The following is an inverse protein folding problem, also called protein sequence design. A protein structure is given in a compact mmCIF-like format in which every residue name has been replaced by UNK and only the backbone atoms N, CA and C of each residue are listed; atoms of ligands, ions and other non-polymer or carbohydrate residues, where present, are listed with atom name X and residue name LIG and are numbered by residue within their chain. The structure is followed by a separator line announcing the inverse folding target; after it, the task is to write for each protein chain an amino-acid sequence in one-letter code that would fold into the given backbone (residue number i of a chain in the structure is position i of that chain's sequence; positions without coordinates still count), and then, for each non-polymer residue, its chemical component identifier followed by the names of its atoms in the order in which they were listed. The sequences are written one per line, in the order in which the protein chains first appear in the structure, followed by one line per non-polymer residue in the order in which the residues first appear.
data_IF_019126093013
#
_entry.id   IF_019126093013
#
_cell.length_a   1.000
_cell.length_b   1.000
_cell.length_c   1.000
_cell.angle_alpha   90.00
_cell.angle_beta   90.00
_cell.angle_gamma   90.00
#
_symmetry.space_group_name_H-M   'P 1'
#
loop_
_entity.id
_entity.type
_entity.pdbx_description
1 polymer ?
#
# COMPACT_ATOMS: atom_id res chain seq x y z
N UNK A 1 -20.04 9.72 -4.44
CA UNK A 1 -19.93 8.82 -3.49
C UNK A 1 -18.36 8.22 -3.55
N UNK A 2 -17.70 8.39 -2.92
CA UNK A 2 -15.93 7.62 -3.14
C UNK A 2 -16.03 6.27 -2.42
N UNK A 3 -15.82 5.18 -3.74
CA UNK A 3 -15.91 4.37 -2.99
C UNK A 3 -14.87 3.72 -1.93
N UNK A 4 -14.50 2.91 -1.07
CA UNK A 4 -13.53 2.75 -0.16
C UNK A 4 -13.07 1.27 -0.71
N UNK A 5 -11.67 1.58 -1.73
CA UNK A 5 -11.20 0.36 -2.07
C UNK A 5 -9.69 0.69 -1.79
N UNK A 6 -8.96 0.60 -0.73
CA UNK A 6 -7.93 0.78 0.03
C UNK A 6 -6.90 0.39 -1.08
N UNK A 7 -7.21 -1.07 -1.45
CA UNK A 7 -6.18 -1.76 -2.26
C UNK A 7 -5.99 -1.61 -3.50
N UNK A 8 -7.40 -0.86 -4.19
CA UNK A 8 -8.11 -1.16 -5.75
C UNK A 8 -8.90 -1.67 -5.69
N UNK A 9 -9.21 -1.83 -6.71
CA UNK A 9 -11.03 -2.73 -6.74
C UNK A 9 -10.79 -4.19 -6.97
N UNK A 10 -9.86 -4.57 -7.40
CA UNK A 10 -9.65 -6.29 -7.75
C UNK A 10 -9.08 -6.79 -5.94
N UNK A 11 -8.16 -6.10 -5.54
CA UNK A 11 -7.06 -6.34 -4.13
C UNK A 11 -8.17 -6.17 -3.79
N UNK A 12 -9.38 -5.50 -3.17
CA UNK A 12 -10.14 -5.27 -2.15
C UNK A 12 -10.85 -6.49 -1.84
N UNK A 13 -11.62 -6.22 -3.31
CA UNK A 13 -12.53 -7.65 -3.19
C UNK A 13 -11.95 -8.66 -2.96
N UNK A 14 -10.93 -9.29 -2.98
CA UNK A 14 -9.64 -10.61 -3.21
C UNK A 14 -9.46 -10.59 -1.45
N UNK A 15 -9.22 -9.34 -0.70
CA UNK A 15 -9.00 -9.35 0.47
C UNK A 15 -10.29 -9.59 1.58
N UNK A 16 -11.76 -8.60 0.92
CA UNK A 16 -12.55 -9.62 1.50
C UNK A 16 -12.68 -10.87 1.56
N UNK A 17 -12.65 -11.61 0.11
CA UNK A 17 -12.88 -12.93 -0.38
C UNK A 17 -11.92 -14.06 1.12
N UNK A 18 -11.05 -13.53 1.07
CA UNK A 18 -9.73 -14.22 1.79
C UNK A 18 -10.02 -14.28 3.34
N UNK A 19 -10.46 -12.82 3.74
CA UNK A 19 -11.30 -12.49 5.37
C UNK A 19 -12.84 -12.83 5.79
N UNK A 20 -13.31 -13.11 5.13
CA UNK A 20 -15.13 -13.32 4.83
C UNK A 20 -15.40 -14.84 4.88
N UNK A 21 -14.36 -15.20 2.97
CA UNK A 21 -14.75 -16.73 2.80
C UNK A 21 -15.82 -15.92 1.57
N UNK A 22 -16.22 -17.08 0.80
CA UNK A 22 -17.54 -16.64 -0.73
C UNK A 22 -17.95 -16.46 -0.53
N UNK A 23 -18.32 -14.54 -0.61
CA UNK A 23 -19.31 -13.86 -0.29
C UNK A 23 -20.21 -13.96 -1.40
N UNK A 24 -19.64 -14.14 -2.50
CA UNK A 24 -20.60 -14.04 -4.21
C UNK A 24 -21.53 -15.67 -3.80
N UNK A 25 -21.59 -16.22 -2.82
CA UNK A 25 -22.24 -17.50 -3.15
C UNK A 25 -23.20 -17.98 -1.59
N UNK A 26 -22.07 -17.35 -0.51
CA UNK A 26 -22.59 -17.37 0.65
C UNK A 26 -23.23 -16.54 1.59
N UNK A 27 -24.36 -16.17 2.20
CA UNK A 27 -24.54 -14.74 2.44
C UNK A 27 -24.23 -14.72 3.91
N UNK A 28 -23.93 -15.86 4.40
CA UNK A 28 -22.86 -15.63 5.77
C UNK A 28 -21.80 -15.03 5.91
N UNK A 29 -20.96 -15.58 4.59
CA UNK A 29 -20.06 -15.17 4.37
C UNK A 29 -20.34 -13.26 3.61
N UNK A 30 -20.84 -13.05 2.98
CA UNK A 30 -21.29 -11.17 2.90
C UNK A 30 -21.48 -10.72 3.96
N UNK A 31 -22.26 -11.48 4.74
CA UNK A 31 -22.74 -10.36 5.99
C UNK A 31 -21.31 -10.18 6.96
N UNK A 32 -19.95 -11.53 6.85
CA UNK A 32 -18.95 -11.23 7.17
C UNK A 32 -18.56 -9.94 6.55
N UNK A 33 -18.22 -9.90 4.94
CA UNK A 33 -17.70 -9.30 3.98
C UNK A 33 -17.99 -7.68 4.44
N UNK A 34 -19.07 -7.29 4.83
CA UNK A 34 -19.28 -6.23 5.05
C UNK A 34 -19.00 -5.99 6.18
N UNK A 35 -18.82 -6.40 7.50
CA UNK A 35 -18.62 -6.24 8.75
C UNK A 35 -16.72 -5.86 8.59
N UNK A 36 -16.35 -6.65 8.05
CA UNK A 36 -14.70 -6.07 8.03
C UNK A 36 -14.70 -4.86 6.88
N UNK A 37 -15.52 -4.62 5.89
CA UNK A 37 -15.32 -3.58 5.05
C UNK A 37 -15.54 -2.34 6.18
N UNK A 38 -17.05 -2.50 7.12
CA UNK A 38 -17.11 -1.41 8.12
C UNK A 38 -16.21 -0.83 8.76
N UNK A 39 -15.68 -2.72 9.65
CA UNK A 39 -14.57 -2.00 10.56
C UNK A 39 -13.32 -0.83 9.78
N UNK A 40 -12.98 -1.74 8.67
CA UNK A 40 -11.77 -0.91 7.86
C UNK A 40 -12.42 0.44 7.76
N UNK A 41 -13.61 1.07 7.19
CA UNK A 41 -13.68 1.98 6.44
C UNK A 41 -13.51 3.30 7.85
N UNK A 42 -14.35 2.43 9.74
CA UNK A 42 -14.31 2.75 10.64
C UNK A 42 -13.08 3.70 11.01
N UNK A 43 -11.75 2.91 10.74
CA UNK A 43 -10.92 3.03 11.16
C UNK A 43 -10.01 4.14 10.29
N UNK A 44 -10.52 4.03 8.93
CA UNK A 44 -10.02 4.93 8.31
C UNK A 44 -10.72 6.31 8.43
N UNK A 45 -11.94 6.33 8.83
CA UNK A 45 -12.62 7.86 9.30
C UNK A 45 -12.02 8.34 10.62
N UNK A 46 -11.74 7.41 11.50
CA UNK A 46 -11.40 7.86 12.26
C UNK A 46 -9.67 8.37 12.19
N UNK A 47 -9.08 7.94 11.64
CA UNK A 47 -7.69 8.62 11.09
C UNK A 47 -7.91 9.94 9.95
N UNK A 48 -8.80 9.67 9.79
CA UNK A 48 -9.45 11.25 9.13
C UNK A 48 -9.43 12.47 9.80
N UNK A 49 -10.07 12.04 10.81
CA UNK A 49 -10.87 13.08 12.19
C UNK A 49 -9.35 13.41 12.61
N UNK A 50 -8.25 12.89 13.12
CA UNK A 50 -7.31 13.06 13.52
C UNK A 50 -6.61 13.80 12.61
N UNK A 51 -6.25 13.68 11.75
CA UNK A 51 -5.57 14.10 10.41
C UNK A 51 -6.00 15.56 10.31
N UNK A 52 -7.45 16.01 10.22
CA UNK A 52 -8.08 16.81 10.27
C UNK A 52 -8.51 17.96 11.29
N UNK A 53 -7.95 17.54 12.55
CA UNK A 53 -7.67 18.18 13.95
C UNK A 53 -6.58 18.66 14.31
N UNK A 54 -5.60 17.76 13.82
CA UNK A 54 -3.83 18.38 13.56
C UNK A 54 -3.82 19.49 12.60
N UNK A 55 -4.75 19.21 11.53
CA UNK A 55 -4.20 19.99 10.20
C UNK A 55 -4.88 21.39 10.86
N UNK A 56 -6.14 21.52 11.52
CA UNK A 56 -6.90 22.73 11.66
C UNK A 56 -6.12 23.55 12.69
N UNK A 57 -5.19 22.91 13.59
CA UNK A 57 -4.44 23.85 14.28
C UNK A 57 -3.17 24.02 13.70
N UNK A 58 -2.68 23.48 12.90
CA UNK A 58 -1.70 23.85 12.35
C UNK A 58 -1.43 25.10 11.01
N UNK A 59 -3.24 25.18 10.75
CA UNK A 59 -3.99 26.18 10.04
C UNK A 59 -4.00 27.56 10.79
N UNK A 60 -4.29 27.55 11.93
CA UNK A 60 -4.51 28.21 12.79
C UNK A 60 -3.18 29.26 13.41
N UNK A 61 -1.98 28.33 13.34
CA UNK A 61 -0.60 28.43 13.29
C UNK A 61 -0.06 28.89 12.39
N UNK A 62 -0.71 29.73 10.93
CA UNK A 62 -0.11 30.22 10.12
C UNK A 62 0.14 28.90 9.19
N UNK A 63 0.34 27.37 9.16
CA UNK A 63 0.90 27.00 8.52
C UNK A 63 -0.05 26.22 7.12
N UNK A 64 -0.75 26.82 7.08
CA UNK A 64 -1.65 26.59 5.66
C UNK A 64 -1.47 25.93 5.05
N UNK A 65 -0.13 25.26 4.48
CA UNK A 65 0.33 24.40 3.77
C UNK A 65 0.89 22.64 4.23
N UNK A 66 0.44 21.80 4.60
CA UNK A 66 0.97 20.74 4.38
C UNK A 66 2.85 20.57 4.15
N UNK A 67 3.35 20.06 5.19
CA UNK A 67 4.89 19.58 4.98
C UNK A 67 5.02 18.16 4.03
N UNK A 68 5.85 18.30 2.71
CA UNK A 68 5.73 17.48 2.28
C UNK A 68 6.10 15.63 2.19
N UNK A 69 6.67 16.09 3.62
CA UNK A 69 7.03 14.83 4.74
C UNK A 69 5.76 13.93 5.32
N UNK A 70 4.97 15.00 5.68
CA UNK A 70 3.55 15.19 6.54
C UNK A 70 2.76 13.44 5.68
N UNK A 71 2.64 12.87 6.65
CA UNK A 71 1.45 11.67 6.15
C UNK A 71 0.51 12.35 5.90
N UNK A 72 -0.80 11.91 4.57
CA UNK A 72 -1.76 12.03 4.46
C UNK A 72 -2.59 10.86 4.39
N UNK A 73 -3.60 10.80 5.24
CA UNK A 73 -4.08 9.45 5.08
C UNK A 73 -5.51 9.77 3.69
N UNK A 74 -5.85 10.54 3.06
CA UNK A 74 -6.26 10.81 1.86
C UNK A 74 -6.15 9.91 0.74
N UNK A 75 -4.20 10.21 0.72
CA UNK A 75 -3.41 9.47 -0.14
C UNK A 75 -3.33 8.38 -0.08
N UNK A 76 -3.20 7.96 0.82
CA UNK A 76 -2.62 6.13 1.34
C UNK A 76 -3.82 5.19 0.61
N UNK A 77 -2.65 4.38 0.15
CA UNK A 77 -3.28 2.78 -0.69
C UNK A 77 -3.28 2.09 0.63
N UNK A 78 -3.87 1.73 1.72
CA UNK A 78 -3.74 0.85 2.27
C UNK A 78 -5.03 0.38 3.10
N UNK A 79 -4.98 -1.34 3.67
CA UNK A 79 -6.20 -1.50 4.57
C UNK A 79 -7.03 -1.14 5.89
N UNK A 80 -7.39 -0.19 6.39
CA UNK A 80 -7.70 0.70 7.56
C UNK A 80 -7.57 -0.46 8.86
N UNK A 81 -7.41 -0.48 9.94
CA UNK A 81 -7.40 -1.60 10.78
C UNK A 81 -6.62 -2.97 11.08
N UNK A 82 -6.46 -3.30 9.56
CA UNK A 82 -4.75 -4.10 9.64
C UNK A 82 -4.08 -3.92 8.71
N UNK A 83 -3.36 -3.31 8.48
CA UNK A 83 -2.40 -2.16 7.28
C UNK A 83 -1.40 -3.40 7.15
N UNK A 84 -0.63 -4.33 8.26
CA UNK A 84 0.07 -5.31 7.34
C UNK A 84 -0.44 -6.44 6.96
N UNK A 85 -1.58 -7.05 7.28
CA UNK A 85 -2.19 -8.01 6.63
C UNK A 85 -2.77 -7.86 5.40
N UNK A 86 -3.21 -6.33 5.07
CA UNK A 86 -3.81 -5.95 3.47
C UNK A 86 -2.93 -6.00 2.55
N UNK A 87 -1.61 -5.09 3.30
CA UNK A 87 -0.32 -5.16 2.73
C UNK A 87 0.12 -6.58 2.22
N UNK A 88 0.37 -7.44 3.07
CA UNK A 88 0.55 -8.88 2.46
C UNK A 88 -0.64 -9.47 1.43
N UNK A 89 -1.17 -9.21 1.91
CA UNK A 89 -2.72 -9.90 0.69
C UNK A 89 -2.40 -8.58 -0.66
N UNK A 90 -2.29 -7.56 -1.18
CA UNK A 90 -1.90 -7.20 -1.92
C UNK A 90 -0.51 -8.04 -2.58
N UNK A 91 0.07 -7.85 -1.49
CA UNK A 91 1.51 -8.37 -2.39
C UNK A 91 1.37 -9.61 -2.94
N UNK A 92 1.01 -10.61 -2.37
CA UNK A 92 0.57 -12.07 -2.91
C UNK A 92 -0.54 -11.71 -4.29
N UNK A 93 -1.65 -10.98 -4.24
CA UNK A 93 -2.28 -10.85 -5.40
C UNK A 93 -1.33 -10.43 -6.30
N UNK A 94 -0.91 -9.35 -6.27
CA UNK A 94 0.48 -8.91 -7.48
C UNK A 94 0.82 -9.92 -7.74
N UNK A 95 1.81 -10.77 -6.99
CA UNK A 95 2.57 -11.81 -7.84
C UNK A 95 1.48 -12.49 -8.46
N UNK A 96 0.82 -13.07 -7.51
CA UNK A 96 0.27 -14.39 -8.29
C UNK A 96 -0.79 -13.88 -9.33
N UNK A 97 -1.17 -12.73 -9.46
CA UNK A 97 -1.56 -11.67 -10.63
C UNK A 97 -0.79 -11.61 -12.39
N UNK A 98 0.63 -11.86 -11.34
CA UNK A 98 1.90 -11.35 -12.39
C UNK A 98 1.52 -9.50 -13.28
N UNK A 99 1.11 -8.62 -11.83
CA UNK A 99 0.71 -7.71 -12.38
C UNK A 99 1.79 -7.07 -11.57
N UNK A 100 2.61 -7.00 -11.03
CA UNK A 100 3.80 -6.41 -10.53
C UNK A 100 4.89 -6.51 -11.89
N UNK A 101 4.93 -5.28 -12.21
CA UNK A 101 5.96 -4.56 -13.81
C UNK A 101 7.27 -5.55 -13.94
N UNK A 102 7.52 -6.62 -14.98
CA UNK A 102 8.15 -7.41 -14.94
C UNK A 102 9.49 -7.24 -14.59
N UNK A 103 10.83 -8.09 -14.29
CA UNK A 103 12.11 -7.65 -13.64
C UNK A 103 13.16 -8.11 -15.06
N UNK A 104 12.55 -8.34 -15.81
CA UNK A 104 12.89 -8.38 -17.46
C UNK A 104 14.07 -7.25 -17.70
N UNK A 105 15.51 -6.86 -17.62
CA UNK A 105 16.26 -5.72 -18.29
C UNK A 105 15.71 -4.63 -17.01
N UNK A 106 15.19 -4.51 -15.94
CA UNK A 106 15.36 -3.95 -15.18
C UNK A 106 15.32 -4.26 -13.94
N UNK A 107 16.98 -3.85 -13.22
CA UNK A 107 17.79 -4.25 -12.25
C UNK A 107 16.89 -3.28 -10.94
N UNK A 108 16.47 -2.35 -11.12
CA UNK A 108 15.49 -2.26 -9.88
C UNK A 108 14.42 -3.00 -9.69
N UNK A 109 13.66 -3.13 -10.66
CA UNK A 109 12.54 -4.01 -10.51
C UNK A 109 12.76 -5.39 -10.25
N UNK A 110 14.05 -6.04 -10.71
CA UNK A 110 14.26 -7.42 -10.25
C UNK A 110 14.74 -7.47 -8.31
N UNK A 111 15.33 -6.43 -8.02
CA UNK A 111 15.88 -6.28 -6.36
C UNK A 111 14.18 -5.97 -5.81
N UNK A 112 12.93 -5.56 -5.87
CA UNK A 112 12.17 -5.71 -5.66
C UNK A 112 11.42 -6.02 -5.83
N UNK A 113 11.37 -7.25 -6.64
CA UNK A 113 10.87 -8.80 -6.86
C UNK A 113 11.28 -9.25 -5.68
N UNK A 114 12.70 -9.34 -5.78
CA UNK A 114 13.54 -10.45 -4.02
C UNK A 114 13.01 -9.52 -2.37
N UNK A 115 12.83 -8.46 -2.56
CA UNK A 115 11.65 -7.47 -1.40
C UNK A 115 10.57 -7.91 -1.09
N UNK A 116 9.71 -8.47 -2.45
CA UNK A 116 8.49 -8.37 -2.10
C UNK A 116 8.49 -9.98 -1.51
N UNK A 117 9.48 -11.17 -2.55
CA UNK A 117 9.20 -12.21 -2.20
C UNK A 117 9.97 -12.73 -0.54
N UNK A 118 11.04 -11.93 -0.53
CA UNK A 118 11.59 -11.70 1.40
C UNK A 118 10.37 -11.59 2.35
N UNK A 119 10.01 -10.30 2.16
CA UNK A 119 8.46 -10.11 2.71
C UNK A 119 7.70 -10.92 2.96
N UNK A 120 7.27 -11.55 1.86
CA UNK A 120 5.97 -12.37 1.44
C UNK A 120 6.57 -13.92 2.57
N UNK A 121 7.34 -14.66 2.47
CA UNK A 121 8.12 -15.59 3.23
C UNK A 121 7.98 -15.44 4.75
N UNK A 122 8.79 -14.48 5.22
CA UNK A 122 9.29 -13.88 6.54
C UNK A 122 7.61 -13.80 7.00
N UNK A 123 6.27 -13.65 6.61
CA UNK A 123 5.43 -12.67 6.58
C UNK A 123 4.75 -11.53 7.23
N UNK A 124 5.89 -10.42 6.66
CA UNK A 124 6.13 -9.00 7.00
C UNK A 124 7.51 -8.47 6.85
N UNK A 125 8.30 -8.90 7.81
CA UNK A 125 9.16 -8.47 8.57
C UNK A 125 10.47 -9.16 8.04
N UNK A 126 11.46 -7.75 7.37
CA UNK A 126 12.43 -7.74 6.27
C UNK A 126 14.19 -8.08 6.96
N UNK A 127 14.93 -8.78 6.59
CA UNK A 127 15.81 -8.60 7.14
C UNK A 127 16.97 -7.14 6.77
N UNK A 128 17.84 -7.41 7.25
CA UNK A 128 18.71 -5.86 7.29
C UNK A 128 18.92 -5.41 5.56
N UNK A 129 19.32 -6.45 5.21
CA UNK A 129 19.87 -6.58 3.75
C UNK A 129 18.63 -6.03 2.77
N UNK A 130 17.51 -6.69 2.94
CA UNK A 130 16.48 -6.44 2.29
C UNK A 130 15.76 -4.82 2.42
N UNK A 131 15.94 -4.51 3.70
CA UNK A 131 15.44 -3.09 3.70
C UNK A 131 16.62 -1.98 3.32
N UNK A 132 17.42 -2.42 3.31
CA UNK A 132 18.61 -1.57 3.03
C UNK A 132 18.58 -1.72 1.00
N UNK A 133 17.63 -2.56 0.82
CA UNK A 133 17.97 -3.04 -0.58
C UNK A 133 16.34 -2.35 -1.16
N UNK A 134 15.79 -2.46 -0.79
CA UNK A 134 13.96 -2.13 -0.70
C UNK A 134 13.99 0.27 -0.43
N UNK A 135 15.29 -0.05 0.32
CA UNK A 135 15.17 1.93 0.30
C UNK A 135 16.08 2.21 -1.16
N UNK A 136 17.04 1.36 -1.52
CA UNK A 136 17.57 1.55 -2.77
C UNK A 136 16.55 1.73 -3.96
N UNK A 137 16.07 0.79 -3.96
CA UNK A 137 14.72 0.69 -5.01
C UNK A 137 13.72 1.26 -5.13
N UNK A 138 13.61 1.98 -3.79
CA UNK A 138 12.64 3.43 -3.64
C UNK A 138 13.03 4.94 -4.30
N UNK A 139 14.41 5.09 -3.91
CA UNK A 139 15.22 6.47 -3.88
C UNK A 139 15.37 6.23 -5.43
N UNK A 140 15.56 5.25 -6.35
CA UNK A 140 15.86 5.21 -7.91
C UNK A 140 14.71 4.92 -8.36
N UNK A 141 13.79 4.71 -8.32
CA UNK A 141 12.16 5.16 -9.13
C UNK A 141 11.36 6.67 -8.31
N UNK A 142 12.08 6.77 -7.44
CA UNK A 142 11.71 8.54 -7.17
C UNK A 142 12.36 9.09 -8.28
N UNK A 143 14.12 8.79 -8.46
CA UNK A 143 14.50 9.56 -9.06
C UNK A 143 14.09 9.50 -10.47
N UNK A 144 13.98 7.98 -11.40
CA UNK A 144 13.18 8.02 -12.53
C UNK A 144 11.88 8.75 -12.75
N UNK A 145 11.21 9.02 -11.79
CA UNK A 145 9.73 9.68 -11.60
C UNK A 145 10.05 11.46 -11.91
N UNK A 146 11.15 12.05 -11.04
CA UNK A 146 11.60 13.03 -11.49
C UNK A 146 12.37 13.31 -12.41
N UNK A 147 13.18 12.44 -13.16
CA UNK A 147 13.55 12.94 -14.25
C UNK A 147 13.07 12.36 -15.75
N UNK A 148 11.81 12.26 -15.29
CA UNK A 148 10.94 12.02 -16.46
C UNK A 148 10.60 12.92 -17.35
N UNK A 149 11.34 13.12 -18.49
CA UNK A 149 10.71 14.72 -19.67
C UNK A 149 9.16 14.36 -19.65
N UNK A 150 8.46 15.93 -19.89
CA UNK A 150 7.17 15.65 -19.96
C UNK A 150 6.72 15.03 -21.07
N UNK A 151 7.49 14.84 -22.29
CA UNK A 151 7.73 13.95 -23.27
C UNK A 151 8.30 12.76 -22.99
N UNK A 152 8.68 12.36 -22.39
CA UNK A 152 9.47 10.97 -22.13
C UNK A 152 7.83 9.95 -22.44
N UNK A 153 8.16 8.52 -22.90
CA UNK A 153 7.00 7.35 -22.91
C UNK A 153 6.40 7.37 -21.57
N UNK A 154 5.10 7.75 -21.55
CA UNK A 154 4.04 7.87 -20.23
C UNK A 154 4.38 6.10 -19.98
N UNK A 155 4.56 5.16 -20.28
CA UNK A 155 4.59 4.00 -19.76
C UNK A 155 5.96 3.50 -19.03
N UNK A 156 6.93 4.58 -18.76
CA UNK A 156 8.02 4.05 -17.89
C UNK A 156 7.89 4.71 -16.49
N UNK A 157 6.90 5.69 -16.45
CA UNK A 157 6.06 6.75 -15.48
C UNK A 157 5.81 5.53 -14.81
N UNK A 158 4.63 5.41 -15.94
CA UNK A 158 2.97 4.30 -15.06
C UNK A 158 4.03 3.31 -14.54
N UNK A 159 4.97 2.31 -15.12
CA UNK A 159 5.56 1.45 -14.53
C UNK A 159 6.69 1.71 -13.09
N UNK A 160 7.10 3.06 -13.22
CA UNK A 160 7.76 3.41 -12.07
C UNK A 160 6.84 3.68 -11.00
N UNK A 161 5.39 4.14 -11.17
CA UNK A 161 4.39 4.22 -9.78
C UNK A 161 4.08 3.18 -9.85
N UNK A 162 4.04 1.89 -10.45
CA UNK A 162 3.26 0.68 -9.91
C UNK A 162 4.59 0.09 -9.21
N UNK A 163 5.72 0.11 -9.30
CA UNK A 163 7.19 -0.52 -8.98
C UNK A 163 6.85 0.03 -7.34
N UNK A 164 6.88 1.74 -7.61
CA UNK A 164 6.60 2.46 -5.76
C UNK A 164 5.09 1.84 -5.51
N UNK A 165 3.79 1.45 -5.90
CA UNK A 165 2.77 1.25 -5.25
C UNK A 165 3.16 -0.38 -4.42
N UNK A 166 4.48 -0.83 -5.31
CA UNK A 166 4.49 -2.38 -4.61
C UNK A 166 5.43 -2.48 -3.40
N UNK A 167 6.29 -1.48 -3.43
CA UNK A 167 7.60 -0.89 -2.91
C UNK A 167 6.42 -0.61 -1.52
N UNK A 168 5.60 0.46 -1.79
CA UNK A 168 5.23 0.74 -0.23
C UNK A 168 4.43 -0.19 0.57
N UNK A 169 3.74 -1.62 -0.55
CA UNK A 169 3.28 -2.88 0.46
C UNK A 169 4.15 -3.10 1.44
N UNK A 170 5.12 -3.19 0.75
CA UNK A 170 6.52 -4.00 1.73
C UNK A 170 6.63 -3.18 2.86
N UNK A 171 7.08 -1.94 2.71
CA UNK A 171 7.13 -1.22 3.80
C UNK A 171 6.08 -1.70 4.68
N UNK A 172 4.53 -1.61 4.82
CA UNK A 172 3.44 -1.75 5.34
C UNK A 172 3.72 -2.66 5.81
N UNK A 173 3.84 -3.70 5.53
CA UNK A 173 4.28 -5.31 6.13
C UNK A 173 5.10 -5.24 6.73
N UNK A 174 6.49 -4.55 6.46
CA UNK A 174 7.49 -4.38 7.10
C UNK A 174 7.34 -3.93 8.50
N UNK A 175 7.01 -2.59 8.51
CA UNK A 175 6.91 -1.63 10.05
C UNK A 175 6.45 -3.08 10.73
N UNK A 176 7.38 -3.29 12.29
CA UNK A 176 7.09 -4.29 13.18
C UNK A 176 5.55 -2.80 13.96
N UNK A 177 4.79 -4.02 13.88
CA UNK A 177 3.43 -3.21 15.00
C UNK A 177 3.83 -3.63 16.31
N UNK A 178 4.00 -2.55 16.73
CA UNK A 178 3.94 -2.61 18.80
C UNK A 178 2.61 -2.44 18.63
N UNK A 179 2.18 -4.37 18.86
CA UNK A 179 0.96 -4.24 19.70
C UNK A 179 0.88 -6.12 19.76
N UNK A 180 1.71 -7.26 19.32
CA UNK A 180 1.66 -8.30 19.36
C UNK A 180 3.12 -9.13 20.60
N UNK A 181 2.51 -8.62 21.45
CA UNK A 181 2.90 -8.81 22.99
C UNK A 181 2.02 -8.93 24.05
#
# INVERSE_FOLDING_TARGET
MQLYRPLGFHATLSFLEAEAGPYRTDEGALLRALDVLEAGRNAWHAELRLFDAERRLAKGRGARQPHPTERNPYREARWWGAPRKGALHCLSFLRDRHWLPPAAGDPVAADLHRCVDACLESGGPLGVEERLLLERCIRALRERLNSTAPDGKGTDRIRAMDLLRAARHVELAAVAHVGDA
#
